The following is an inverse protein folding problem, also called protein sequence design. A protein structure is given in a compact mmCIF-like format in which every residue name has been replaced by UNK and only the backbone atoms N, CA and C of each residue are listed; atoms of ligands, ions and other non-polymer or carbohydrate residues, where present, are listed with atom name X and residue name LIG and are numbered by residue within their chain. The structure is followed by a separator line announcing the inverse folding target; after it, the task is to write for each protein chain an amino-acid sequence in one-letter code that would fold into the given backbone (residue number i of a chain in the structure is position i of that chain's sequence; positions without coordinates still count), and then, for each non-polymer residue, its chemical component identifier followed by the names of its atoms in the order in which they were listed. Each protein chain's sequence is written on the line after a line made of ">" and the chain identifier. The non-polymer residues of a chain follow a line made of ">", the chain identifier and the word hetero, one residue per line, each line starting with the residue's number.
data_IF_940706773045
#
_entry.id   IF_940706773045
#
_cell.length_a   1.000
_cell.length_b   1.000
_cell.length_c   1.000
_cell.angle_alpha   90.00
_cell.angle_beta   90.00
_cell.angle_gamma   90.00
#
_symmetry.space_group_name_H-M   'P 1'
#
loop_
_entity.id
_entity.type
_entity.pdbx_description
1 polymer ?
#
# COMPACT_ATOMS: atom_id res chain seq x y z
N UNK A 1 5.34 15.44 9.39
CA UNK A 1 5.58 14.30 8.30
C UNK A 1 5.56 13.29 8.86
N UNK A 2 4.88 12.24 9.57
CA UNK A 2 4.83 10.74 10.18
C UNK A 2 5.20 9.91 9.37
N UNK A 3 5.98 9.13 9.24
CA UNK A 3 6.30 7.41 8.81
C UNK A 3 5.67 6.60 9.86
N UNK A 4 4.59 6.16 8.94
CA UNK A 4 3.80 4.91 10.14
C UNK A 4 4.16 3.50 9.67
N UNK A 5 4.69 2.45 9.87
CA UNK A 5 4.75 1.03 9.93
C UNK A 5 3.40 0.63 10.13
N UNK A 6 2.94 -0.25 9.03
CA UNK A 6 1.61 -0.54 9.49
C UNK A 6 1.84 -2.07 9.78
N UNK A 7 2.36 -1.63 11.26
CA UNK A 7 2.07 -3.54 12.17
C UNK A 7 0.59 -3.77 12.55
N UNK A 8 -0.39 -4.37 11.62
CA UNK A 8 -1.61 -5.17 12.35
C UNK A 8 -2.73 -4.44 11.66
N UNK A 9 -2.66 -3.59 10.60
CA UNK A 9 -3.61 -2.63 10.30
C UNK A 9 -4.70 -3.58 9.27
N UNK A 10 -6.19 -3.63 9.63
CA UNK A 10 -6.83 -4.47 8.81
C UNK A 10 -7.01 -3.31 6.63
N UNK A 11 -7.46 -4.81 6.17
CA UNK A 11 -7.51 -3.72 4.74
C UNK A 11 -8.36 -3.09 5.00
N UNK A 12 -9.34 -3.04 5.80
CA UNK A 12 -10.23 -1.92 5.74
C UNK A 12 -10.03 -0.50 6.64
N UNK A 13 -8.76 -0.66 7.00
CA UNK A 13 -7.95 1.07 7.75
C UNK A 13 -7.16 1.36 6.66
N UNK A 14 -6.70 0.43 6.02
CA UNK A 14 -5.86 1.13 4.60
C UNK A 14 -7.00 1.72 3.40
N UNK A 15 -7.90 1.08 3.00
CA UNK A 15 -8.79 1.50 2.25
C UNK A 15 -9.53 2.85 2.44
N UNK A 16 -9.37 2.61 4.49
CA UNK A 16 -10.42 4.22 4.67
C UNK A 16 -9.14 5.36 4.96
N UNK A 17 -8.05 5.48 5.23
CA UNK A 17 -6.48 6.24 4.97
C UNK A 17 -6.65 6.70 3.33
N UNK A 18 -6.86 6.03 2.19
CA UNK A 18 -6.73 6.09 1.22
C UNK A 18 -7.84 6.82 0.63
N UNK A 19 -9.14 6.87 1.03
CA UNK A 19 -10.31 7.95 0.82
C UNK A 19 -9.93 9.05 1.55
N UNK A 20 -9.83 9.03 3.17
CA UNK A 20 -9.55 10.08 3.56
C UNK A 20 -8.08 10.94 2.90
N UNK A 21 -7.48 10.28 2.54
CA UNK A 21 -6.25 11.22 1.59
C UNK A 21 -6.08 11.58 0.48
N UNK A 22 -6.88 10.87 -0.01
CA UNK A 22 -7.54 10.50 -1.74
C UNK A 22 -6.12 9.82 -2.74
N UNK A 23 -5.34 9.42 -1.96
CA UNK A 23 -4.23 9.35 -2.77
C UNK A 23 -2.98 8.26 -1.69
N UNK A 24 -2.93 7.18 -2.13
CA UNK A 24 -1.94 5.95 -1.45
C UNK A 24 -1.06 5.53 -2.33
N UNK A 25 0.22 6.00 -1.50
CA UNK A 25 1.28 5.02 -2.28
C UNK A 25 1.96 3.96 -1.71
N UNK A 26 2.38 2.68 -2.40
CA UNK A 26 2.55 1.68 -1.65
C UNK A 26 3.73 1.57 -2.75
N UNK A 27 4.72 1.02 -1.56
CA UNK A 27 6.77 0.94 -1.61
C UNK A 27 6.68 -0.33 -0.89
N UNK A 28 7.30 -1.55 -1.56
CA UNK A 28 7.01 -2.98 -1.41
C UNK A 28 8.49 -3.05 -1.42
N UNK A 29 9.04 -3.77 0.16
CA UNK A 29 10.72 -4.51 -0.09
C UNK A 29 10.48 -5.47 -1.35
N UNK A 30 12.04 -5.38 -1.41
CA UNK A 30 11.85 -6.13 -2.94
C UNK A 30 12.85 -7.79 -2.50
N UNK A 31 11.44 -8.52 -2.12
CA UNK A 31 10.98 -9.75 -1.74
C UNK A 31 10.02 -10.41 -2.37
N UNK A 32 9.92 -11.29 -2.44
CA UNK A 32 8.70 -11.93 -3.26
C UNK A 32 7.67 -11.38 -2.30
N UNK A 33 7.60 -11.95 -1.32
CA UNK A 33 6.24 -11.64 -0.01
C UNK A 33 5.26 -10.57 -0.03
N UNK A 34 6.31 -9.27 -0.06
CA UNK A 34 6.11 -8.03 -0.05
C UNK A 34 5.75 -7.47 -1.24
N UNK A 35 6.45 -8.09 -2.49
CA UNK A 35 5.57 -7.91 -3.65
C UNK A 35 4.31 -8.50 -3.85
N UNK A 36 3.77 -9.70 -3.67
CA UNK A 36 2.94 -10.40 -3.54
C UNK A 36 1.70 -9.62 -2.74
N UNK A 37 2.32 -9.07 -1.47
CA UNK A 37 0.83 -8.21 -0.78
C UNK A 37 0.77 -6.99 -1.07
N UNK A 38 2.08 -6.09 -1.86
CA UNK A 38 1.17 -5.51 -2.37
C UNK A 38 0.55 -5.40 -3.46
N UNK A 39 0.69 -6.42 -4.24
CA UNK A 39 -0.65 -6.60 -5.56
C UNK A 39 -1.56 -6.93 -4.68
N UNK A 40 -1.85 -7.64 -4.12
CA UNK A 40 -2.84 -7.72 -2.94
C UNK A 40 -3.53 -7.00 -3.28
N UNK A 41 -2.60 -6.11 -2.26
CA UNK A 41 -3.30 -4.45 -1.45
C UNK A 41 -3.69 -3.62 -2.45
N UNK A 42 -3.14 -3.86 -3.67
CA UNK A 42 -3.52 -2.75 -4.71
C UNK A 42 -4.89 -3.03 -5.51
N UNK A 43 -5.08 -4.10 -5.65
CA UNK A 43 -6.40 -5.09 -6.48
C UNK A 43 -7.14 -4.55 -5.60
N UNK A 44 -7.44 -4.89 -4.31
CA UNK A 44 -8.55 -4.48 -3.09
C UNK A 44 -8.99 -2.87 -3.49
N UNK A 45 -7.65 -2.27 -3.12
CA UNK A 45 -7.73 -0.36 -3.67
C UNK A 45 -8.47 -0.50 -4.57
N UNK A 46 -8.02 -0.77 -5.74
CA UNK A 46 -8.38 -0.59 -7.30
C UNK A 46 -10.21 -1.19 -7.40
N UNK A 47 -10.48 -1.99 -6.72
CA UNK A 47 -12.06 -2.54 -6.20
C UNK A 47 -12.75 -1.47 -5.64
N UNK A 48 -12.16 -0.80 -4.71
CA UNK A 48 -12.97 0.47 -3.91
C UNK A 48 -13.09 1.90 -4.51
N UNK A 49 -12.48 2.00 -5.74
CA UNK A 49 -12.44 3.31 -6.33
C UNK A 49 -11.33 4.01 -6.42
N UNK A 50 -10.11 3.32 -5.02
CA UNK A 50 -9.07 3.81 -4.98
C UNK A 50 -7.56 3.88 -5.66
N UNK A 51 -6.99 4.25 -6.81
CA UNK A 51 -5.72 4.51 -7.20
C UNK A 51 -4.88 4.80 -6.38
N UNK A 52 -4.09 3.39 -6.53
CA UNK A 52 -2.73 3.10 -4.95
C UNK A 52 -1.39 2.43 -6.30
N UNK A 53 -0.83 3.72 -6.46
CA UNK A 53 0.24 3.28 -8.03
C UNK A 53 1.39 2.31 -6.51
N UNK A 54 1.71 1.30 -7.16
CA UNK A 54 3.09 0.81 -6.40
C UNK A 54 4.16 0.97 -7.08
N UNK A 55 5.46 1.60 -6.39
CA UNK A 55 6.47 1.87 -6.62
C UNK A 55 7.68 1.40 -5.65
N UNK A 56 8.46 0.33 -6.46
CA UNK A 56 9.94 -0.12 -6.63
C UNK A 56 10.82 1.15 -5.56
N UNK A 57 11.26 1.43 -4.26
CA UNK A 57 11.81 1.62 -4.18
C UNK A 57 13.56 1.41 -4.53
N UNK A 58 14.98 1.82 -5.56
CA UNK A 58 15.97 1.06 -5.35
C UNK A 58 16.97 1.53 -4.74
N UNK A 59 16.35 2.06 -3.29
CA UNK A 59 17.18 2.35 -2.52
C UNK A 59 17.61 0.96 -1.42
N UNK A 60 16.40 0.01 -1.18
CA UNK A 60 15.97 -0.69 -0.43
C UNK A 60 16.86 -1.74 -1.04
N UNK A 61 17.74 -2.14 -2.28
CA UNK A 61 18.75 -3.06 -2.70
C UNK A 61 20.05 -3.00 -2.02
#
# INVERSE_FOLDING_TARGET
>A
MGSWILNNESIDNIIRCALEHGFLRIIPAINIDSLVSAGIISKNLYEHNVKAPINLDPKNI
#
